data_IF_672429051869
#
_entry.id   IF_672429051869
#
_cell.length_a   1.000
_cell.length_b   1.000
_cell.length_c   1.000
_cell.angle_alpha   90.00
_cell.angle_beta   90.00
_cell.angle_gamma   90.00
#
_symmetry.space_group_name_H-M   'P 1'
#
loop_
_entity.id
_entity.type
_entity.pdbx_description
1 polymer ?
#
# COMPACT_ATOMS: atom_id res chain seq x y z
N UNK A 1 -6.12 17.69 -9.90
CA UNK A 1 -8.08 18.28 -9.61
C UNK A 1 -7.65 18.87 -8.69
N UNK A 2 -8.63 20.31 -8.14
CA UNK A 2 -8.74 20.77 -7.07
C UNK A 2 -10.09 20.28 -6.16
N UNK A 3 -10.19 19.96 -5.03
CA UNK A 3 -11.30 19.94 -4.14
C UNK A 3 -10.84 21.04 -3.28
N UNK A 4 -12.35 20.83 -2.42
CA UNK A 4 -12.59 21.26 -1.18
C UNK A 4 -13.30 20.93 0.12
N UNK A 5 -12.94 20.65 0.71
CA UNK A 5 -12.81 19.45 1.78
C UNK A 5 -13.10 20.22 2.92
N UNK A 6 -13.93 19.62 4.22
CA UNK A 6 -13.92 20.15 5.27
C UNK A 6 -13.38 18.57 6.30
N UNK A 7 -12.34 19.67 7.29
CA UNK A 7 -11.49 18.56 8.50
C UNK A 7 -11.94 18.80 9.50
N UNK A 8 -11.68 17.88 10.34
CA UNK A 8 -11.35 18.58 12.22
C UNK A 8 -10.37 19.39 12.09
N UNK A 9 -10.08 20.64 12.65
CA UNK A 9 -8.75 21.04 13.44
C UNK A 9 -7.28 19.90 13.59
N UNK A 10 -8.31 19.30 14.64
CA UNK A 10 -7.11 18.50 15.02
C UNK A 10 -6.73 17.25 13.69
N UNK A 11 -7.16 17.04 12.63
CA UNK A 11 -6.90 16.29 11.62
C UNK A 11 -5.81 17.24 10.42
N UNK A 12 -5.77 18.49 10.12
CA UNK A 12 -5.42 19.59 10.04
C UNK A 12 -4.17 19.54 10.63
N UNK A 13 -3.70 19.50 11.86
CA UNK A 13 -2.53 19.51 12.34
C UNK A 13 -2.05 18.50 12.38
N UNK A 14 -2.25 16.71 12.00
CA UNK A 14 -2.03 15.61 12.02
C UNK A 14 -1.10 15.99 10.47
N UNK A 15 -2.16 16.23 9.61
CA UNK A 15 -1.62 16.21 8.08
C UNK A 15 -0.13 16.98 8.05
N UNK A 16 -0.21 18.42 8.33
CA UNK A 16 0.74 19.42 8.55
C UNK A 16 1.85 18.61 8.95
N UNK A 17 1.80 18.35 10.54
CA UNK A 17 3.22 17.39 10.96
C UNK A 17 3.59 16.22 10.41
N UNK A 18 2.69 15.57 9.95
CA UNK A 18 2.92 14.06 9.56
C UNK A 18 3.55 14.76 7.98
N UNK A 19 3.24 16.24 7.33
CA UNK A 19 4.00 16.30 5.96
C UNK A 19 5.49 16.95 6.48
N UNK A 20 5.53 17.83 7.35
CA UNK A 20 7.29 18.65 8.00
C UNK A 20 7.83 16.67 8.28
N UNK A 21 7.34 15.98 8.88
CA UNK A 21 8.18 14.93 9.92
C UNK A 21 8.45 13.96 7.85
N UNK A 22 7.80 13.85 6.92
CA UNK A 22 8.12 13.01 5.59
C UNK A 22 8.92 13.78 4.43
N UNK A 23 8.70 15.21 4.81
CA UNK A 23 9.49 16.10 3.84
C UNK A 23 8.74 16.36 2.59
N UNK A 24 7.09 16.63 2.91
CA UNK A 24 6.21 16.18 2.14
C UNK A 24 5.91 18.06 1.63
N UNK A 25 5.88 18.32 0.32
CA UNK A 25 6.05 19.53 0.09
C UNK A 25 4.30 20.68 -0.07
N UNK A 26 3.42 19.85 1.23
CA UNK A 26 2.26 20.13 0.71
C UNK A 26 1.02 19.52 1.68
N UNK A 27 -0.01 19.57 2.47
CA UNK A 27 -1.04 19.27 2.66
C UNK A 27 -1.64 18.44 1.84
N UNK A 28 -1.73 18.81 0.63
CA UNK A 28 -2.31 17.80 -0.49
C UNK A 28 -1.47 16.57 -1.02
N UNK A 29 -0.49 16.73 -0.62
CA UNK A 29 0.86 15.91 -0.84
C UNK A 29 0.74 14.80 0.11
N UNK A 30 0.48 14.88 1.69
CA UNK A 30 0.26 14.26 2.42
C UNK A 30 -1.16 13.62 2.24
N UNK A 31 -2.38 14.28 2.17
CA UNK A 31 -3.44 13.56 1.95
C UNK A 31 -3.31 12.74 0.26
N UNK A 32 -2.79 12.75 -0.43
CA UNK A 32 -2.27 12.25 -1.83
C UNK A 32 -1.91 11.00 -1.43
N UNK A 33 -1.18 10.72 0.05
CA UNK A 33 -0.04 9.61 0.51
C UNK A 33 -1.14 8.76 1.03
N UNK A 34 -2.35 9.58 1.87
CA UNK A 34 -2.98 8.78 2.89
C UNK A 34 -4.32 8.06 1.90
N UNK A 35 -4.88 8.43 0.48
CA UNK A 35 -5.18 8.74 -0.13
C UNK A 35 -4.66 6.84 -0.85
N UNK A 36 -3.44 6.70 -1.20
CA UNK A 36 -2.68 5.67 -1.60
C UNK A 36 -2.67 4.46 -0.97
N UNK A 37 -2.43 4.86 0.75
CA UNK A 37 -2.26 3.80 1.70
C UNK A 37 -3.63 3.07 1.86
N UNK A 38 -5.10 4.06 1.85
CA UNK A 38 -6.44 3.73 1.99
C UNK A 38 -6.78 2.51 0.57
N UNK A 39 -6.44 3.09 -0.71
CA UNK A 39 -6.33 2.26 -1.77
C UNK A 39 -5.45 0.92 -1.18
N UNK A 40 -4.11 0.97 -0.88
CA UNK A 40 -3.54 0.01 -0.39
C UNK A 40 -4.06 -1.47 0.83
N UNK A 41 -4.42 -0.35 1.83
CA UNK A 41 -5.29 -1.24 2.86
C UNK A 41 -6.30 -2.40 2.59
N UNK A 42 -6.98 -1.61 1.05
CA UNK A 42 -8.23 -2.55 0.88
C UNK A 42 -8.16 -3.37 -0.41
N UNK A 43 -6.10 -3.62 -0.64
CA UNK A 43 -5.73 -5.08 -1.28
C UNK A 43 -5.46 -6.32 -0.24
N UNK A 44 -5.62 -5.98 0.46
CA UNK A 44 -5.16 -6.64 2.06
C UNK A 44 -6.50 -8.40 1.68
N UNK A 45 -7.26 -8.21 1.60
CA UNK A 45 -8.02 -9.09 1.37
C UNK A 45 -7.79 -9.93 0.12
N UNK A 46 -7.84 -9.02 -0.53
CA UNK A 46 -7.52 -9.30 -2.18
C UNK A 46 -6.32 -10.47 -2.10
N UNK A 47 -5.60 -9.98 -1.87
CA UNK A 47 -3.96 -11.12 -1.75
C UNK A 47 -3.69 -11.60 -0.81
N UNK A 48 -4.83 -11.75 0.07
CA UNK A 48 -5.17 -13.20 1.13
C UNK A 48 -5.68 -14.21 0.00
N UNK A 49 -6.77 -13.73 -0.61
CA UNK A 49 -7.52 -14.81 -1.28
C UNK A 49 -6.43 -15.23 -2.80
N UNK A 50 -5.61 -14.49 -3.26
CA UNK A 50 -5.14 -14.84 -4.74
C UNK A 50 -4.05 -15.87 -3.84
N UNK A 51 -3.25 -15.75 -3.05
CA UNK A 51 -2.50 -16.55 -2.11
C UNK A 51 -3.16 -18.00 -1.77
N UNK A 52 -4.31 -17.92 -1.06
CA UNK A 52 -5.22 -19.03 -0.75
C UNK A 52 -5.56 -19.81 -1.75
N UNK A 53 -5.81 -19.14 -3.36
CA UNK A 53 -6.18 -19.99 -4.77
C UNK A 53 -4.92 -20.57 -5.08
N UNK A 54 -3.38 -19.79 -5.07
CA UNK A 54 -2.29 -20.12 -5.51
C UNK A 54 -2.00 -21.49 -4.73
N UNK A 55 -2.15 -21.54 -3.56
CA UNK A 55 -1.28 -22.57 -2.77
C UNK A 55 -2.53 -23.90 -2.98
N UNK A 56 -3.96 -23.72 -3.31
CA UNK A 56 -4.77 -24.37 -3.39
C UNK A 56 -5.05 -25.27 -4.16
N UNK A 57 -4.51 -24.50 -5.61
CA UNK A 57 -4.08 -25.23 -7.02
C UNK A 57 -2.90 -25.70 -7.03
N UNK A 58 -1.87 -25.72 -6.07
CA UNK A 58 -0.80 -26.60 -5.96
C UNK A 58 0.27 -26.14 -6.76
N UNK A 59 0.35 -24.58 -7.43
CA UNK A 59 0.98 -23.50 -8.28
C UNK A 59 2.45 -23.44 -7.51
N UNK A 60 2.41 -23.37 -6.20
CA UNK A 60 3.18 -23.51 -4.76
C UNK A 60 4.08 -24.34 -5.50
N UNK A 61 4.22 -25.79 -5.67
CA UNK A 61 4.81 -26.70 -6.00
C UNK A 61 5.24 -26.81 -7.32
N UNK A 62 4.29 -26.56 -7.73
CA UNK A 62 4.89 -26.29 -9.43
C UNK A 62 6.07 -25.38 -10.10
N UNK A 63 6.00 -24.45 -9.17
CA UNK A 63 6.99 -23.18 -8.91
C UNK A 63 8.29 -23.04 -7.94
N UNK A 64 8.15 -24.11 -6.79
CA UNK A 64 9.15 -23.93 -6.06
C UNK A 64 10.39 -24.95 -6.84
N UNK A 65 10.55 -25.41 -7.62
CA UNK A 65 11.68 -25.64 -8.49
C UNK A 65 12.64 -25.26 -9.12
N UNK A 66 11.76 -23.69 -9.58
CA UNK A 66 12.72 -22.77 -10.26
C UNK A 66 12.87 -21.79 -9.35
N UNK A 67 13.12 -21.31 -7.98
CA UNK A 67 13.83 -20.76 -6.90
C UNK A 67 14.96 -20.65 -7.29
N UNK A 68 15.81 -21.50 -7.62
CA UNK A 68 17.04 -21.34 -7.60
C UNK A 68 18.16 -21.38 -8.87
N UNK A 69 16.81 -21.27 -9.67
CA UNK A 69 17.71 -21.19 -11.34
C UNK A 69 18.20 -19.98 -11.12
N UNK A 70 19.29 -20.32 -12.31
CA UNK A 70 20.15 -18.57 -12.57
C UNK A 70 21.28 -18.18 -11.07
N UNK A 71 20.87 -18.78 -10.14
CA UNK A 71 21.21 -18.74 -8.29
C UNK A 71 22.60 -19.51 -8.52
N UNK A 72 23.39 -19.88 -9.50
CA UNK A 72 24.24 -20.90 -9.58
C UNK A 72 25.21 -20.55 -8.26
N UNK A 73 25.77 -21.97 -7.41
CA UNK A 73 26.70 -22.03 -6.66
C UNK A 73 28.06 -21.00 -6.88
#
# INVERSE_FOLDING_TARGET
MKVSVSLLGDDVQFLDEYAREQGLGSRSAALQRAVRLLRTAELGGTYEAAWGEWAAEGEADAWESTTGDGLGS
#
